data_IF_208879812309
#
_entry.id   IF_208879812309
#
_cell.length_a   1.000
_cell.length_b   1.000
_cell.length_c   1.000
_cell.angle_alpha   90.00
_cell.angle_beta   90.00
_cell.angle_gamma   90.00
#
_symmetry.space_group_name_H-M   'P 1'
#
loop_
_entity.id
_entity.type
_entity.pdbx_description
1 polymer ?
#
# COMPACT_ATOMS: atom_id res chain seq x y z
N UNK A 1 -1.11 13.94 -19.73
CA UNK A 1 -0.32 12.45 -19.38
C UNK A 1 -0.83 11.31 -19.47
N UNK A 2 -1.13 10.66 -20.80
CA UNK A 2 -1.65 9.36 -20.89
C UNK A 2 -1.13 8.01 -20.22
N UNK A 3 -2.02 7.81 -19.42
CA UNK A 3 -1.21 6.35 -18.33
C UNK A 3 -2.13 5.43 -18.88
N UNK A 4 -0.58 4.80 -19.34
CA UNK A 4 -0.90 3.07 -20.05
C UNK A 4 -2.08 2.19 -18.97
N UNK A 5 -3.40 2.06 -18.90
CA UNK A 5 -4.42 1.61 -18.10
C UNK A 5 -3.98 0.10 -18.00
N UNK A 6 -2.87 -0.39 -17.40
CA UNK A 6 -2.00 -1.31 -16.71
C UNK A 6 -1.60 -1.49 -15.49
N UNK A 7 -1.40 -2.30 -15.14
CA UNK A 7 -0.89 -2.09 -13.43
C UNK A 7 0.58 -1.21 -13.45
N UNK A 8 1.34 -1.68 -13.98
CA UNK A 8 2.55 -1.26 -14.25
C UNK A 8 2.60 -0.40 -15.20
N UNK A 9 1.40 0.36 -16.23
CA UNK A 9 1.60 1.75 -16.35
C UNK A 9 0.93 2.64 -15.10
N UNK A 10 0.15 1.82 -14.10
CA UNK A 10 -0.09 3.00 -13.21
C UNK A 10 1.04 2.89 -12.09
N UNK A 11 1.79 1.72 -11.78
CA UNK A 11 2.93 2.08 -11.12
C UNK A 11 3.66 3.02 -11.46
N UNK A 12 4.13 3.07 -12.82
CA UNK A 12 5.08 3.65 -13.65
C UNK A 12 4.62 5.54 -12.99
N UNK A 13 3.29 5.62 -13.46
CA UNK A 13 3.20 6.84 -13.11
C UNK A 13 3.02 7.49 -11.91
N UNK A 14 2.96 6.80 -10.91
CA UNK A 14 3.29 6.82 -9.38
C UNK A 14 4.53 7.10 -9.42
N UNK A 15 5.75 6.28 -9.88
CA UNK A 15 6.87 6.71 -9.67
C UNK A 15 7.43 7.72 -10.19
N UNK A 16 7.17 8.22 -11.13
CA UNK A 16 7.23 9.39 -12.23
C UNK A 16 6.75 10.72 -11.93
N UNK A 17 5.78 10.79 -10.79
CA UNK A 17 4.87 11.69 -10.84
C UNK A 17 5.78 13.14 -9.62
N UNK A 18 5.02 14.31 -10.35
CA UNK A 18 5.67 15.48 -9.00
C UNK A 18 5.21 15.20 -7.99
N UNK A 19 6.49 15.39 -6.91
CA UNK A 19 6.30 15.11 -5.49
C UNK A 19 6.30 16.70 -4.83
N UNK A 20 5.61 17.17 -4.04
CA UNK A 20 6.07 18.13 -3.38
C UNK A 20 6.87 17.77 -2.51
N UNK A 21 7.11 18.73 -2.01
CA UNK A 21 8.76 19.61 -0.90
C UNK A 21 8.19 18.65 0.10
N UNK A 22 6.50 18.65 0.55
CA UNK A 22 6.20 18.26 2.09
C UNK A 22 5.75 16.73 2.00
N UNK A 23 6.51 16.08 0.77
CA UNK A 23 5.38 14.55 0.91
C UNK A 23 6.87 13.89 0.36
N UNK A 24 6.59 12.28 0.65
CA UNK A 24 7.47 11.28 0.63
C UNK A 24 6.92 10.27 -0.68
N UNK A 25 7.35 10.20 -1.47
CA UNK A 25 7.02 9.36 -2.41
C UNK A 25 7.55 8.27 -2.18
N UNK A 26 6.59 6.99 -1.57
CA UNK A 26 6.63 5.92 -1.35
C UNK A 26 7.49 4.82 -2.92
N UNK A 27 6.91 5.00 -3.79
CA UNK A 27 6.91 4.51 -5.04
C UNK A 27 8.36 5.15 -5.76
N UNK A 28 9.18 6.25 -5.49
CA UNK A 28 10.20 6.49 -6.12
C UNK A 28 10.98 5.40 -6.68
N UNK A 29 12.14 5.86 -7.62
CA UNK A 29 12.68 4.83 -8.49
C UNK A 29 14.33 4.89 -7.46
N UNK A 30 14.62 5.70 -6.88
CA UNK A 30 15.50 6.15 -6.01
C UNK A 30 15.84 5.40 -4.76
N UNK A 31 15.03 4.98 -4.18
CA UNK A 31 15.32 4.35 -2.95
C UNK A 31 15.13 2.70 -3.05
N UNK A 32 15.71 1.24 -2.81
CA UNK A 32 15.87 0.04 -2.83
C UNK A 32 14.67 -0.24 -2.27
N UNK A 33 14.21 0.31 -0.99
CA UNK A 33 12.89 -0.09 -0.20
C UNK A 33 11.78 0.26 -1.30
N UNK A 34 11.89 1.03 -2.10
CA UNK A 34 10.52 1.89 -3.16
C UNK A 34 10.02 0.64 -3.78
N UNK A 35 11.20 -0.59 -4.39
CA UNK A 35 10.85 -1.11 -5.71
C UNK A 35 10.51 -2.27 -4.73
N UNK A 36 10.66 -2.74 -2.73
CA UNK A 36 10.23 -3.38 -2.76
C UNK A 36 8.03 -3.24 -2.71
N UNK A 37 8.15 -2.16 -2.30
CA UNK A 37 6.81 -1.40 -1.68
C UNK A 37 5.93 -1.20 -3.66
N UNK A 38 7.23 -1.09 -4.61
CA UNK A 38 5.65 -0.87 -5.66
C UNK A 38 5.90 -3.11 -6.05
N UNK A 39 6.40 -3.89 -5.65
CA UNK A 39 6.54 -4.96 -5.93
C UNK A 39 4.78 -5.07 -4.75
N UNK A 40 5.07 -5.15 -3.61
CA UNK A 40 3.69 -5.18 -2.26
C UNK A 40 2.55 -4.19 -3.27
N UNK A 41 2.41 -3.26 -3.80
CA UNK A 41 1.80 -2.40 -4.72
C UNK A 41 1.09 -3.63 -6.24
N UNK A 42 2.22 -4.11 -6.73
CA UNK A 42 1.32 -4.82 -7.78
C UNK A 42 0.90 -5.83 -7.16
N UNK A 43 1.58 -6.41 -6.33
CA UNK A 43 0.99 -7.81 -5.87
C UNK A 43 -0.61 -7.77 -5.30
N UNK A 44 -0.84 -6.43 -4.82
CA UNK A 44 -2.24 -5.85 -4.32
C UNK A 44 -3.15 -5.49 -5.55
N UNK A 45 -2.79 -5.14 -6.57
CA UNK A 45 -3.63 -4.74 -7.33
C UNK A 45 -3.81 -5.97 -8.48
N UNK A 46 -2.71 -7.02 -8.12
CA UNK A 46 -3.04 -8.46 -9.03
C UNK A 46 -4.51 -8.91 -8.62
N UNK A 47 -4.03 -8.97 -7.32
CA UNK A 47 -4.67 -9.81 -6.30
C UNK A 47 -6.64 -9.21 -6.59
N UNK A 48 -6.46 -8.00 -6.18
CA UNK A 48 -7.36 -7.24 -6.54
C UNK A 48 -8.01 -7.26 -8.07
N UNK A 49 -7.39 -7.58 -8.79
CA UNK A 49 -7.79 -7.63 -10.37
C UNK A 49 -8.61 -9.08 -10.72
N UNK A 50 -8.00 -10.05 -9.68
CA UNK A 50 -8.14 -11.54 -10.00
C UNK A 50 -9.88 -11.94 -9.16
N UNK A 51 -10.02 -10.79 -7.85
CA UNK A 51 -10.79 -10.92 -7.38
C UNK A 51 -11.85 -9.99 -7.87
N UNK A 52 -11.89 -9.74 -8.95
CA UNK A 52 -12.84 -8.42 -9.21
C UNK A 52 -14.20 -7.38 -8.65
N UNK A 53 -13.32 -6.77 -7.02
CA UNK A 53 -14.17 -6.15 -6.46
C UNK A 53 -15.28 -5.18 -7.04
N UNK A 54 -16.15 -5.46 -6.73
CA UNK A 54 -17.80 -4.84 -6.96
C UNK A 54 -17.54 -2.75 -6.09
N UNK A 55 -16.38 -2.46 -4.89
CA UNK A 55 -17.01 -1.28 -4.46
C UNK A 55 -15.25 -0.90 -4.04
N UNK A 56 -15.12 0.07 -4.56
CA UNK A 56 -13.92 0.79 -4.00
C UNK A 56 -13.96 1.66 -2.95
N UNK A 57 -12.98 1.74 -1.77
CA UNK A 57 -13.01 2.67 -0.49
C UNK A 57 -11.81 3.56 -1.30
N UNK A 58 -11.49 4.99 -1.20
CA UNK A 58 -10.96 6.01 -1.14
C UNK A 58 -10.60 6.58 -0.12
N UNK A 59 -9.41 6.68 0.21
CA UNK A 59 -8.51 6.75 1.67
C UNK A 59 -7.80 8.45 1.35
N UNK A 60 -7.71 9.22 1.93
CA UNK A 60 -7.18 10.32 2.31
C UNK A 60 -5.88 10.66 1.41
N UNK A 61 -4.82 10.05 2.19
CA UNK A 61 -2.99 9.98 2.14
C UNK A 61 -2.61 8.65 2.79
N UNK A 62 -1.39 8.40 2.25
CA UNK A 62 -0.64 7.25 3.31
C UNK A 62 0.02 7.51 4.37
N UNK A 63 -0.56 6.65 5.87
CA UNK A 63 -0.06 7.41 6.97
C UNK A 63 1.37 6.64 6.90
N UNK A 64 1.95 7.39 7.71
CA UNK A 64 3.65 6.67 8.16
C UNK A 64 4.03 5.70 8.26
N UNK A 65 2.94 5.10 9.24
CA UNK A 65 3.17 3.52 10.23
C UNK A 65 2.75 2.64 9.16
N UNK A 66 2.03 3.13 8.26
CA UNK A 66 1.35 1.97 7.38
C UNK A 66 1.92 2.31 5.78
N UNK A 67 1.12 2.50 4.92
CA UNK A 67 1.44 2.64 3.40
C UNK A 67 2.61 3.40 2.94
N UNK A 68 3.26 4.00 4.02
CA UNK A 68 4.85 4.66 3.68
C UNK A 68 5.31 3.26 4.17
N UNK A 69 5.16 2.71 4.18
CA UNK A 69 6.07 1.53 4.40
C UNK A 69 5.57 0.71 3.57
N UNK A 70 4.44 -0.01 3.57
CA UNK A 70 4.17 -1.16 2.70
C UNK A 70 3.96 -0.78 1.64
N UNK A 71 3.83 0.35 0.89
CA UNK A 71 3.46 0.58 -0.53
C UNK A 71 1.84 0.20 -0.83
N UNK A 72 0.99 -0.73 0.13
CA UNK A 72 -0.03 -0.56 -0.02
C UNK A 72 -1.47 0.05 1.13
N UNK A 73 -1.85 0.66 0.11
CA UNK A 73 -3.27 1.48 1.19
C UNK A 73 -3.90 0.49 2.26
N UNK A 74 -4.01 1.92 3.50
CA UNK A 74 -4.42 1.43 4.89
C UNK A 74 -3.79 0.13 5.05
N UNK A 75 -2.34 -0.80 5.20
CA UNK A 75 -1.99 -1.35 5.61
C UNK A 75 -0.45 -1.32 6.61
N UNK A 76 -0.49 -2.07 7.52
CA UNK A 76 0.74 -1.67 8.26
C UNK A 76 1.61 -3.10 7.59
N UNK A 77 2.82 -3.29 8.24
CA UNK A 77 3.51 -3.95 8.14
C UNK A 77 2.98 -5.64 8.85
N UNK A 78 2.55 -5.73 9.85
CA UNK A 78 1.71 -6.87 10.80
C UNK A 78 0.58 -7.10 9.62
N UNK A 79 -0.48 -6.70 9.01
CA UNK A 79 -1.08 -7.11 8.41
C UNK A 79 -0.65 -7.21 6.96
N UNK A 80 0.48 -7.19 6.49
CA UNK A 80 0.81 -7.37 4.95
C UNK A 80 1.43 -8.67 5.28
N UNK A 81 1.89 -8.90 6.26
CA UNK A 81 3.08 -10.19 6.52
C UNK A 81 2.10 -11.22 7.10
N UNK A 82 1.02 -10.90 8.25
CA UNK A 82 0.35 -11.93 8.48
C UNK A 82 -1.10 -12.19 8.30
N UNK A 83 -1.03 -11.63 7.26
CA UNK A 83 -2.48 -11.78 6.26
C UNK A 83 -3.97 -11.32 6.81
N UNK A 84 -4.46 -11.36 6.20
CA UNK A 84 -6.34 -11.23 6.67
C UNK A 84 -6.97 -12.85 6.46
N UNK A 85 -6.87 -13.77 7.08
CA UNK A 85 -7.00 -14.99 7.06
C UNK A 85 -8.59 -15.17 6.44
N UNK A 86 -9.63 -14.71 7.08
CA UNK A 86 -11.12 -14.68 6.74
C UNK A 86 -11.47 -14.06 5.53
N UNK A 87 -10.34 -13.09 4.46
CA UNK A 87 -10.64 -12.74 3.42
C UNK A 87 -9.65 -13.46 2.37
N UNK A 88 -8.69 -13.84 3.17
CA UNK A 88 -7.78 -15.12 2.38
C UNK A 88 -6.76 -13.90 1.73
N UNK A 89 -6.45 -12.80 2.34
CA UNK A 89 -5.48 -11.74 1.73
C UNK A 89 -4.54 -11.37 2.23
N UNK A 90 -3.67 -10.98 1.46
CA UNK A 90 -2.09 -10.95 2.01
C UNK A 90 -1.37 -12.11 2.55
N UNK A 91 -0.07 -11.86 3.30
CA UNK A 91 0.58 -12.53 3.42
C UNK A 91 1.65 -12.84 3.13
N UNK A 92 3.10 -13.47 3.64
CA UNK A 92 3.73 -13.83 3.14
C UNK A 92 4.35 -14.70 2.42
N UNK A 93 3.41 -15.73 2.79
CA UNK A 93 3.15 -17.04 1.48
C UNK A 93 2.74 -17.05 0.24
N UNK A 94 1.94 -15.51 0.33
CA UNK A 94 1.86 -14.88 -1.23
C UNK A 94 2.22 -14.00 -1.75
N UNK A 95 3.72 -13.53 -1.22
CA UNK A 95 4.71 -13.11 -1.59
C UNK A 95 5.16 -11.10 -1.05
N UNK A 96 4.07 -11.25 -0.52
CA UNK A 96 4.67 -9.88 0.30
C UNK A 96 6.07 -9.61 1.12
N UNK A 97 6.41 -8.58 1.19
CA UNK A 97 7.92 -8.54 1.96
C UNK A 97 7.74 -7.27 2.74
N UNK A 98 9.01 -7.33 3.47
CA UNK A 98 8.83 -5.77 4.50
C UNK A 98 9.95 -5.10 3.46
N UNK A 99 10.19 -3.74 3.87
CA UNK A 99 11.13 -2.83 3.19
C UNK A 99 12.28 -3.08 4.82
N UNK A 100 13.60 -2.56 4.51
CA UNK A 100 14.20 -2.27 5.83
C UNK A 100 14.39 -0.68 5.61
N UNK A 101 13.98 -0.25 6.53
CA UNK A 101 13.98 1.48 6.81
C UNK A 101 14.16 1.54 8.46
N UNK A 102 15.91 2.39 8.09
CA UNK A 102 16.05 1.81 9.79
C UNK A 102 15.70 2.99 10.74
N UNK A 103 14.69 4.06 10.62
CA UNK A 103 14.06 5.27 11.21
C UNK A 103 13.00 4.44 11.53
N UNK A 104 12.68 3.62 11.46
CA UNK A 104 10.75 2.70 11.75
C UNK A 104 11.27 1.28 11.78
N UNK A 105 12.47 0.81 12.17
CA UNK A 105 12.78 -0.54 12.57
C UNK A 105 11.49 -0.71 13.82
N UNK A 106 11.29 -0.61 14.76
CA UNK A 106 10.21 -0.29 15.84
C UNK A 106 8.56 -0.09 15.39
N UNK A 107 8.44 0.26 13.82
CA UNK A 107 7.14 -0.03 13.60
C UNK A 107 6.96 -1.10 13.13
N UNK A 108 5.67 -1.62 13.55
CA UNK A 108 5.16 -2.87 12.97
C UNK A 108 3.60 -3.10 12.80
N UNK A 109 2.52 -1.99 13.66
CA UNK A 109 1.26 -2.22 13.19
C UNK A 109 1.22 -0.51 13.45
N UNK A 110 -0.34 -0.35 12.68
CA UNK A 110 -0.88 1.09 12.74
C UNK A 110 -2.59 0.44 12.93
N UNK A 111 -3.13 1.62 14.02
CA UNK A 111 -4.67 1.23 14.52
C UNK A 111 -5.53 1.16 13.26
N UNK A 112 -5.13 2.35 12.50
CA UNK A 112 -6.37 2.25 11.71
C UNK A 112 -6.62 1.51 10.52
N UNK A 113 -5.15 0.57 10.32
CA UNK A 113 -5.09 -0.60 8.93
C UNK A 113 -5.73 -1.76 10.18
N UNK A 114 -5.71 -1.87 11.35
CA UNK A 114 -6.14 -3.13 12.02
C UNK A 114 -7.51 -3.13 12.02
N UNK A 115 -8.00 -1.52 12.26
CA UNK A 115 -9.53 -1.68 12.48
C UNK A 115 -10.16 -1.90 11.16
N UNK A 116 -9.41 -0.96 9.65
CA UNK A 116 -10.13 -1.26 8.48
C UNK A 116 -9.84 -2.98 8.01
N UNK A 117 -9.45 -3.20 8.11
CA UNK A 117 -9.30 -5.21 7.72
C UNK A 117 -9.72 -5.84 8.43
N UNK A 118 -10.06 -5.36 9.80
CA UNK A 118 -10.88 -6.44 11.35
C UNK A 118 -12.12 -6.42 10.64
N UNK A 119 -12.79 -4.81 10.41
CA UNK A 119 -14.15 -4.58 9.86
C UNK A 119 -14.35 -5.54 8.66
N UNK A 120 -13.13 -5.33 7.75
CA UNK A 120 -13.80 -5.75 6.22
C UNK A 120 -14.02 -7.53 6.10
N UNK A 121 -12.69 -7.82 7.50
CA UNK A 121 -12.97 -9.37 7.16
C UNK A 121 -14.50 -9.75 8.41
N UNK A 122 -14.93 -9.10 9.03
CA UNK A 122 -16.04 -9.36 10.46
C UNK A 122 -17.06 -9.30 9.15
N UNK A 123 -17.46 -8.10 7.86
CA UNK A 123 -18.21 -7.97 7.08
C UNK A 123 -18.06 -8.85 5.71
N UNK A 124 -17.12 -9.82 5.49
CA UNK A 124 -16.77 -10.78 4.40
C UNK A 124 -16.66 -9.77 3.20
N UNK A 125 -16.06 -8.71 3.29
CA UNK A 125 -16.07 -7.54 2.06
C UNK A 125 -15.00 -7.06 1.99
N UNK A 126 -14.66 -7.15 0.61
CA UNK A 126 -12.85 -6.92 0.03
C UNK A 126 -13.39 -6.04 -1.26
N UNK A 127 -13.04 -4.45 -0.49
CA UNK A 127 -13.31 -3.89 -1.52
C UNK A 127 -11.90 -3.83 -1.74
N UNK A 128 -11.51 -2.96 -3.29
CA UNK A 128 -10.51 -1.73 -3.78
C UNK A 128 -10.03 -1.10 -2.45
N UNK A 129 -9.40 -0.51 -2.08
CA UNK A 129 -9.07 0.04 -1.14
C UNK A 129 -7.83 1.32 -2.00
N UNK A 130 -8.20 2.74 -2.19
CA UNK A 130 -6.87 3.56 -2.72
C UNK A 130 -6.91 5.08 -2.15
N UNK A 131 -5.63 5.35 -2.80
CA UNK A 131 -5.28 6.76 -1.92
C UNK A 131 -5.51 7.95 -2.92
N UNK A 132 -5.95 8.79 -2.22
CA UNK A 132 -6.47 9.88 -3.36
C UNK A 132 -5.03 10.96 -3.57
N UNK A 133 -4.61 11.21 -2.82
CA UNK A 133 -3.54 11.58 -2.63
C UNK A 133 -2.36 10.48 -2.64
N UNK A 134 -1.80 10.13 -3.37
CA UNK A 134 -0.98 8.77 -3.44
C UNK A 134 -0.04 8.32 -2.41
N UNK A 135 1.03 9.65 -2.09
CA UNK A 135 2.07 9.90 -1.50
C UNK A 135 2.00 10.48 0.12
N UNK A 136 2.87 9.76 0.72
CA UNK A 136 2.79 10.02 2.07
C UNK A 136 3.39 11.28 2.60
N UNK A 137 1.99 12.18 3.25
CA UNK A 137 2.47 13.83 3.24
C UNK A 137 3.75 13.93 4.91
N UNK A 138 4.64 14.60 4.43
CA UNK A 138 5.55 14.88 5.61
C UNK A 138 6.10 16.14 4.96
N UNK A 139 6.56 17.07 6.43
CA UNK A 139 7.45 18.17 6.32
C UNK A 139 9.31 17.36 6.69
N UNK A 140 9.97 17.84 5.81
CA UNK A 140 11.36 17.20 6.40
C UNK A 140 11.95 18.36 7.37
N UNK A 141 12.10 17.71 8.46
CA UNK A 141 12.58 18.34 9.65
C UNK A 141 14.13 18.87 9.42
#
# INVERSE_FOLDING_TARGET
MDIEPTIDGILHALMIAPTAEDAYNEYAAHDPNNAIRRENFRLYLRHMQARQPKTMLVMEAPGYRGCRLTGVPVTSRKILLEGVPELDFFGEEKGYHLTHDPEFENIYGEQSATIVWGTLAQLGHLPLIWNTFPFHPHKAG
#
